data_IF_514723530449
#
_entry.id   IF_514723530449
#
_cell.length_a   1.000
_cell.length_b   1.000
_cell.length_c   1.000
_cell.angle_alpha   90.00
_cell.angle_beta   90.00
_cell.angle_gamma   90.00
#
_symmetry.space_group_name_H-M   'P 1'
#
loop_
_entity.id
_entity.type
_entity.pdbx_description
1 polymer ?
#
# COMPACT_ATOMS: atom_id res chain seq x y z
N UNK A 1 -51.79 30.83 56.49
CA UNK A 1 -52.46 31.92 57.37
C UNK A 1 -51.04 32.41 57.68
N UNK A 2 -50.95 34.09 57.43
CA UNK A 2 -49.97 34.77 58.53
C UNK A 2 -48.55 35.09 58.72
N UNK A 3 -47.76 35.56 57.02
CA UNK A 3 -47.48 36.87 57.62
C UNK A 3 -45.72 36.34 58.40
N UNK A 4 -44.77 37.57 58.07
CA UNK A 4 -44.51 38.47 57.29
C UNK A 4 -42.65 38.98 57.80
N UNK A 5 -42.42 39.23 56.60
CA UNK A 5 -41.36 41.00 56.92
C UNK A 5 -40.62 41.15 57.68
N UNK A 6 -39.52 41.78 58.13
CA UNK A 6 -38.97 42.59 57.15
C UNK A 6 -37.54 42.62 57.36
N UNK A 7 -36.60 43.29 56.80
CA UNK A 7 -35.58 44.58 56.86
C UNK A 7 -34.49 44.54 55.73
N UNK A 8 -33.99 45.32 55.34
CA UNK A 8 -33.02 45.88 54.38
C UNK A 8 -33.10 47.51 55.29
N UNK A 9 -31.53 47.94 54.96
CA UNK A 9 -30.94 48.86 54.40
C UNK A 9 -29.43 49.13 53.61
N UNK A 10 -29.38 49.43 52.13
CA UNK A 10 -29.66 50.12 51.41
C UNK A 10 -27.92 50.82 52.31
N UNK A 11 -26.46 51.40 50.92
CA UNK A 11 -25.95 52.39 50.08
C UNK A 11 -24.48 51.38 50.27
N UNK A 12 -23.22 51.90 49.47
CA UNK A 12 -23.04 53.05 48.20
C UNK A 12 -21.85 52.42 47.57
N UNK A 13 -21.56 52.85 46.33
CA UNK A 13 -20.22 53.12 45.20
C UNK A 13 -19.13 53.02 46.12
N UNK A 14 -18.38 52.17 45.69
CA UNK A 14 -16.71 52.88 45.10
C UNK A 14 -16.53 52.12 44.10
N UNK A 15 -15.88 52.64 42.76
CA UNK A 15 -15.28 52.35 41.67
C UNK A 15 -13.72 51.30 41.47
N UNK A 16 -13.31 50.72 40.97
CA UNK A 16 -12.27 49.93 40.83
C UNK A 16 -11.94 49.60 39.43
N UNK A 17 -11.41 50.12 39.04
CA UNK A 17 -11.14 49.54 37.46
C UNK A 17 -9.92 48.04 37.93
N UNK A 18 -10.49 47.19 37.16
CA UNK A 18 -9.00 46.08 36.59
C UNK A 18 -8.65 46.11 35.49
N UNK A 19 -7.86 46.37 34.70
CA UNK A 19 -7.53 45.67 33.51
C UNK A 19 -7.17 44.06 33.77
N UNK A 20 -7.81 43.52 33.06
CA UNK A 20 -8.13 41.76 32.87
C UNK A 20 -7.72 41.14 31.35
N UNK A 21 -7.01 41.23 31.21
CA UNK A 21 -6.06 40.61 29.99
C UNK A 21 -6.83 39.62 28.94
N UNK A 22 -7.34 39.84 27.87
CA UNK A 22 -7.77 39.14 26.56
C UNK A 22 -7.00 37.81 26.59
N UNK A 23 -7.62 36.47 27.12
CA UNK A 23 -6.50 35.21 26.95
C UNK A 23 -7.70 35.20 25.70
N UNK A 24 -6.75 35.00 24.11
CA UNK A 24 -7.20 34.14 23.15
C UNK A 24 -7.71 32.77 23.56
N UNK A 25 -9.19 32.79 22.95
CA UNK A 25 -9.44 31.46 22.80
C UNK A 25 -8.92 30.46 21.42
N UNK A 26 -7.25 30.02 21.78
CA UNK A 26 -6.71 29.78 20.56
C UNK A 26 -8.03 28.24 19.98
N UNK A 27 -8.54 28.54 18.91
CA UNK A 27 -9.53 27.79 18.29
C UNK A 27 -8.11 26.32 18.17
N UNK A 28 -8.15 25.55 19.15
CA UNK A 28 -7.50 23.85 18.81
C UNK A 28 -8.72 23.67 17.47
N UNK A 29 -8.41 24.19 16.35
CA UNK A 29 -9.38 23.27 15.04
C UNK A 29 -7.82 21.70 14.78
N UNK A 30 -8.86 20.65 15.43
CA UNK A 30 -8.64 19.73 15.24
C UNK A 30 -8.44 19.14 13.94
N UNK A 31 -7.71 19.39 13.27
CA UNK A 31 -7.53 18.84 11.81
C UNK A 31 -8.44 17.55 11.59
N UNK A 32 -9.73 17.67 11.52
CA UNK A 32 -10.73 16.59 10.87
C UNK A 32 -10.61 16.18 9.73
N UNK A 33 -9.48 15.41 9.79
CA UNK A 33 -8.80 14.23 8.66
C UNK A 33 -10.13 13.70 7.77
N UNK A 34 -10.36 14.06 6.78
CA UNK A 34 -11.52 13.22 5.69
C UNK A 34 -11.38 12.15 6.11
N UNK A 35 -12.24 10.98 6.04
CA UNK A 35 -12.03 9.39 6.28
C UNK A 35 -11.27 8.87 4.94
N UNK A 36 -10.54 7.80 4.76
CA UNK A 36 -9.56 7.52 3.89
C UNK A 36 -10.54 7.67 2.35
N UNK A 37 -10.45 7.32 0.84
CA UNK A 37 -11.29 7.04 0.22
C UNK A 37 -11.24 5.77 -0.12
N UNK A 38 -12.26 5.09 -0.03
CA UNK A 38 -12.26 3.46 0.31
C UNK A 38 -11.86 2.40 -1.08
N UNK A 39 -11.67 3.52 -2.20
CA UNK A 39 -11.52 2.67 -3.68
C UNK A 39 -10.11 3.26 -4.28
N UNK A 40 -9.37 3.89 -3.19
CA UNK A 40 -8.25 4.69 -3.48
C UNK A 40 -6.86 4.19 -2.47
N UNK A 41 -6.05 3.42 -3.33
CA UNK A 41 -4.76 2.81 -3.15
C UNK A 41 -3.64 3.18 -3.10
N UNK A 42 -2.63 3.32 -2.54
CA UNK A 42 -1.10 3.40 -2.76
C UNK A 42 -0.52 2.23 -3.28
N UNK A 43 0.01 2.10 -4.05
CA UNK A 43 0.98 1.15 -4.58
C UNK A 43 2.80 1.06 -4.56
N UNK A 44 3.01 0.48 -3.73
CA UNK A 44 4.47 0.23 -3.69
C UNK A 44 5.14 -0.85 -4.14
N UNK A 45 6.24 -0.69 -4.83
CA UNK A 45 7.40 -2.43 -5.37
C UNK A 45 8.24 -2.18 -4.93
N UNK A 46 9.25 -3.49 -4.61
CA UNK A 46 10.35 -3.34 -4.81
C UNK A 46 11.10 -1.65 -3.46
N UNK A 47 11.14 -2.07 -2.99
CA UNK A 47 11.78 -0.52 -1.74
C UNK A 47 12.85 -0.66 -1.11
N UNK A 48 13.02 -2.19 -1.22
CA UNK A 48 14.26 -2.59 -0.60
C UNK A 48 15.22 -1.95 0.26
N UNK A 49 14.32 -2.02 1.31
CA UNK A 49 14.68 -1.12 2.76
C UNK A 49 15.68 -2.02 3.18
N UNK A 50 17.10 -1.54 3.46
CA UNK A 50 17.83 -2.02 3.98
C UNK A 50 18.11 -1.48 6.21
N UNK A 51 18.75 -2.33 6.34
CA UNK A 51 18.99 -1.61 8.05
C UNK A 51 19.45 -0.31 8.45
N UNK A 52 20.32 -0.22 7.68
CA UNK A 52 21.27 1.28 7.64
C UNK A 52 20.22 2.15 6.67
N UNK A 53 19.69 3.39 7.50
CA UNK A 53 18.78 4.42 6.74
C UNK A 53 19.49 5.28 5.48
N UNK A 54 21.00 5.38 6.20
CA UNK A 54 21.99 5.60 5.30
C UNK A 54 22.67 4.95 3.72
N UNK A 55 22.26 3.47 3.74
CA UNK A 55 22.48 2.78 2.77
C UNK A 55 21.90 3.45 1.84
N UNK A 56 23.16 3.55 0.54
CA UNK A 56 22.92 3.23 -0.54
C UNK A 56 23.69 2.11 -1.15
N UNK A 57 22.07 2.18 -2.52
CA UNK A 57 22.17 1.01 -3.85
C UNK A 57 22.41 1.70 -4.80
N UNK A 58 22.74 1.11 -5.40
CA UNK A 58 22.84 2.55 -6.75
C UNK A 58 23.07 3.57 -7.26
N UNK A 59 23.57 4.02 -6.11
CA UNK A 59 23.28 6.04 -6.33
C UNK A 59 22.40 6.38 -5.13
N UNK A 60 21.69 5.39 -4.39
CA UNK A 60 20.05 5.85 -4.07
C UNK A 60 20.15 5.34 -2.70
N UNK A 61 19.36 6.37 -1.62
CA UNK A 61 19.35 5.93 -0.28
C UNK A 61 18.13 5.39 -0.84
N UNK A 62 17.52 4.85 -0.57
CA UNK A 62 16.41 3.62 -0.57
C UNK A 62 15.49 3.80 0.60
N UNK A 63 15.96 4.10 1.61
CA UNK A 63 14.63 5.28 2.70
C UNK A 63 14.42 6.48 2.70
N UNK A 64 14.98 7.54 1.68
CA UNK A 64 14.94 8.77 1.77
C UNK A 64 14.01 8.34 0.51
N UNK A 65 14.41 7.69 -0.65
CA UNK A 65 12.98 7.25 -1.54
C UNK A 65 11.42 7.00 -1.04
N UNK A 66 11.98 5.75 0.31
CA UNK A 66 10.29 5.78 0.96
C UNK A 66 9.88 6.74 1.68
N UNK A 67 10.54 7.72 2.58
CA UNK A 67 10.24 8.37 3.18
C UNK A 67 9.47 9.57 2.48
N UNK A 68 9.80 9.92 1.42
CA UNK A 68 9.30 11.06 0.52
C UNK A 68 8.36 10.04 -0.24
N UNK A 69 7.71 8.88 -0.63
CA UNK A 69 6.11 8.56 -1.19
C UNK A 69 5.40 8.38 -0.02
N UNK A 70 6.13 7.95 0.81
CA UNK A 70 5.18 8.09 2.45
C UNK A 70 4.53 9.90 2.73
N UNK A 71 5.69 10.32 3.00
CA UNK A 71 5.07 12.22 2.68
C UNK A 71 4.11 12.57 1.75
N UNK A 72 4.37 12.01 0.11
CA UNK A 72 3.50 12.53 -0.93
C UNK A 72 2.17 11.66 -0.42
N UNK A 73 2.09 10.19 -0.21
CA UNK A 73 0.52 9.62 0.01
C UNK A 73 0.15 10.68 1.28
N UNK A 74 0.58 11.19 2.40
CA UNK A 74 -0.11 11.33 3.39
C UNK A 74 -0.97 12.84 3.08
N UNK A 75 -0.34 13.50 2.22
CA UNK A 75 -0.11 14.62 1.50
C UNK A 75 -1.96 14.87 -0.05
N UNK A 76 -2.12 12.78 -0.19
CA UNK A 76 -2.95 13.32 -1.49
C UNK A 76 -4.64 13.10 -0.38
N UNK A 77 -5.20 14.05 -1.36
CA UNK A 77 -6.70 14.38 -1.09
C UNK A 77 -7.53 13.85 -2.09
N UNK A 78 -8.24 12.99 -1.85
CA UNK A 78 -8.78 12.40 -0.09
C UNK A 78 -7.51 11.06 -0.03
N UNK A 79 -7.49 11.06 1.22
CA UNK A 79 -5.92 10.05 1.18
C UNK A 79 -6.83 8.45 0.55
N UNK A 80 -5.79 7.76 0.27
CA UNK A 80 -5.72 6.26 0.39
C UNK A 80 -5.93 5.25 0.83
N UNK A 81 -7.10 4.77 0.98
CA UNK A 81 -7.37 3.57 2.04
C UNK A 81 -6.31 2.80 2.63
N UNK A 82 -5.03 2.26 1.72
CA UNK A 82 -4.34 1.42 2.08
C UNK A 82 -3.32 1.81 1.29
N UNK A 83 -2.06 1.28 1.60
CA UNK A 83 -0.29 1.18 0.77
C UNK A 83 -0.45 -0.44 0.85
N UNK A 84 -0.28 -0.60 -0.67
CA UNK A 84 -0.03 -2.12 -0.62
C UNK A 84 1.15 -2.41 -1.57
N UNK A 85 2.30 -3.16 -0.86
CA UNK A 85 3.29 -3.25 -1.10
C UNK A 85 3.61 -4.60 -2.13
N UNK A 86 4.20 -4.51 -3.36
CA UNK A 86 4.12 -6.11 -4.26
C UNK A 86 5.72 -6.52 -4.56
N UNK A 87 6.03 -7.00 -2.46
CA UNK A 87 7.27 -7.48 -2.53
C UNK A 87 8.50 -6.57 -2.72
N UNK A 88 9.43 -7.51 -2.46
CA UNK A 88 11.29 -6.89 -1.89
C UNK A 88 10.88 -5.83 -1.15
N UNK A 89 10.30 -6.12 0.04
CA UNK A 89 10.12 -4.88 1.33
C UNK A 89 11.94 -4.77 1.51
N UNK A 90 12.29 -5.33 2.21
CA UNK A 90 13.10 -5.61 2.78
C UNK A 90 14.57 -5.27 1.49
N UNK A 91 15.90 -5.03 1.68
CA UNK A 91 16.48 -4.88 1.08
C UNK A 91 17.29 -6.35 -0.20
N UNK A 92 17.90 -7.10 0.46
CA UNK A 92 18.35 -7.76 0.43
C UNK A 92 18.14 -9.34 0.92
N UNK A 93 18.33 -9.48 1.96
CA UNK A 93 18.06 -10.99 3.01
C UNK A 93 16.71 -11.12 4.04
N UNK A 94 15.85 -10.04 3.97
CA UNK A 94 14.75 -9.83 5.00
C UNK A 94 15.45 -9.70 6.58
N UNK A 95 16.67 -9.00 6.69
CA UNK A 95 17.13 -9.02 8.03
C UNK A 95 16.13 -8.85 8.92
N UNK A 96 16.61 -8.52 10.38
CA UNK A 96 15.58 -8.01 11.44
C UNK A 96 15.66 -6.47 11.53
N UNK A 97 17.23 -5.82 11.20
CA UNK A 97 17.41 -4.46 10.60
C UNK A 97 16.51 -3.94 10.25
N UNK A 98 16.34 -4.68 8.64
CA UNK A 98 16.24 -4.25 7.20
C UNK A 98 14.47 -3.72 8.06
N UNK A 99 13.79 -4.70 8.17
CA UNK A 99 12.36 -4.69 8.93
C UNK A 99 11.74 -3.69 10.16
N UNK A 100 13.03 -3.33 11.19
CA UNK A 100 13.00 -2.41 11.85
C UNK A 100 12.73 -1.02 11.23
N UNK A 101 13.78 -0.96 10.57
CA UNK A 101 13.99 0.13 9.17
C UNK A 101 12.52 0.31 8.81
N UNK A 102 12.32 -0.47 8.01
CA UNK A 102 10.93 -0.14 7.39
C UNK A 102 9.51 -0.29 8.17
N UNK A 103 9.49 -0.80 9.14
CA UNK A 103 8.69 -0.77 10.01
C UNK A 103 8.85 0.93 10.59
N UNK A 104 9.72 1.44 11.08
CA UNK A 104 10.16 2.74 11.45
C UNK A 104 9.50 3.53 10.68
N UNK A 105 9.78 3.25 9.05
CA UNK A 105 8.95 4.12 7.55
C UNK A 105 7.53 3.99 7.87
N UNK A 106 7.27 3.50 7.82
CA UNK A 106 5.68 2.77 7.67
C UNK A 106 5.08 3.44 9.04
N UNK A 107 5.34 3.87 9.78
CA UNK A 107 4.88 3.94 10.65
C UNK A 107 3.74 5.79 11.06
N UNK A 108 4.49 6.35 10.09
CA UNK A 108 3.48 7.91 9.74
C UNK A 108 2.23 7.68 9.01
N UNK A 109 2.09 6.26 8.37
CA UNK A 109 1.18 5.58 7.78
C UNK A 109 0.13 5.32 8.47
N UNK A 110 0.64 4.60 9.26
CA UNK A 110 -0.21 4.00 10.50
C UNK A 110 -1.12 4.90 11.32
N UNK A 111 -0.01 5.52 11.58
CA UNK A 111 -0.66 6.85 12.59
C UNK A 111 -1.46 7.84 11.86
N UNK A 112 -2.19 8.03 10.47
CA UNK A 112 -2.64 8.09 9.85
C UNK A 112 -3.95 7.60 9.43
N UNK A 113 -3.84 6.63 10.02
CA UNK A 113 -4.97 5.33 9.74
C UNK A 113 -4.96 4.77 8.39
N UNK A 114 -3.98 4.57 7.79
CA UNK A 114 -3.49 4.24 6.43
C UNK A 114 -3.38 2.63 6.81
N UNK A 115 -4.08 1.65 6.44
CA UNK A 115 -3.77 0.45 6.19
C UNK A 115 -2.54 0.07 5.11
N UNK A 116 -1.58 -0.99 5.77
CA UNK A 116 -0.34 -1.51 4.69
C UNK A 116 -0.63 -2.83 4.97
N UNK A 117 -0.54 -3.78 3.72
CA UNK A 117 -0.53 -4.70 3.29
C UNK A 117 0.74 -5.18 2.02
N UNK A 118 1.32 -6.33 2.49
CA UNK A 118 2.31 -6.78 1.29
C UNK A 118 1.93 -8.00 0.38
N UNK A 119 2.28 -8.20 -0.04
CA UNK A 119 3.05 -9.39 -0.82
C UNK A 119 4.49 -9.80 -0.67
N UNK A 120 5.11 -10.76 -0.71
CA UNK A 120 6.64 -10.89 -0.20
C UNK A 120 7.19 -11.37 -1.76
N UNK A 121 8.51 -10.66 -1.52
CA UNK A 121 9.16 -10.77 -2.52
C UNK A 121 10.69 -11.59 -2.26
N UNK A 122 11.21 -12.05 -3.15
CA UNK A 122 12.39 -13.18 -2.95
C UNK A 122 13.53 -12.05 -1.89
N UNK A 123 13.59 -11.16 -1.88
CA UNK A 123 14.74 -10.60 -0.64
C UNK A 123 14.16 -10.55 0.52
N UNK A 124 12.49 -11.16 0.72
CA UNK A 124 12.31 -10.95 2.14
C UNK A 124 12.55 -12.56 2.47
N UNK A 125 12.18 -12.18 4.30
CA UNK A 125 12.14 -13.33 5.07
C UNK A 125 10.47 -13.52 5.72
N UNK A 126 9.66 -14.15 5.37
CA UNK A 126 8.14 -13.91 5.71
C UNK A 126 8.09 -14.00 7.58
N UNK A 127 8.62 -14.80 8.08
CA UNK A 127 8.65 -14.79 9.47
C UNK A 127 9.14 -13.70 10.06
N UNK A 128 9.64 -12.79 9.60
CA UNK A 128 10.65 -11.39 10.42
C UNK A 128 9.69 -10.60 9.76
N UNK A 129 9.64 -10.56 8.34
CA UNK A 129 8.14 -9.14 8.36
C UNK A 129 7.26 -9.56 9.46
N UNK A 130 6.54 -10.71 9.02
CA UNK A 130 5.12 -10.95 9.98
C UNK A 130 5.54 -10.64 11.95
N UNK A 131 6.55 -10.95 12.38
CA UNK A 131 6.98 -10.73 13.37
C UNK A 131 7.15 -9.29 13.59
N UNK A 132 7.86 -8.54 13.01
CA UNK A 132 8.59 -7.46 13.18
C UNK A 132 7.60 -6.15 12.37
N UNK A 133 6.88 -6.71 11.14
CA UNK A 133 6.45 -5.68 10.33
C UNK A 133 4.80 -5.49 10.53
N UNK A 134 4.16 -6.77 10.19
CA UNK A 134 2.94 -7.07 10.37
C UNK A 134 2.58 -6.90 11.68
N UNK A 135 3.23 -7.62 12.91
CA UNK A 135 2.55 -7.65 13.86
C UNK A 135 1.02 -8.07 13.97
N UNK A 136 0.58 -8.36 13.74
CA UNK A 136 -0.98 -9.37 13.61
C UNK A 136 -1.74 -8.11 13.32
N UNK A 137 -1.62 -7.24 12.25
CA UNK A 137 -2.16 -5.95 11.53
C UNK A 137 -3.26 -6.58 10.68
N UNK A 138 -2.46 -8.25 10.04
CA UNK A 138 -3.54 -8.71 9.14
C UNK A 138 -3.84 -9.86 9.59
N UNK A 139 -4.96 -10.33 8.90
CA UNK A 139 -5.18 -11.80 9.09
C UNK A 139 -4.49 -12.97 9.27
N UNK A 140 -4.97 -13.85 9.61
CA UNK A 140 -4.19 -15.24 9.53
C UNK A 140 -3.85 -15.78 8.00
N UNK A 141 -3.10 -16.02 7.74
CA UNK A 141 -3.37 -16.25 6.39
C UNK A 141 -3.40 -17.96 6.12
N UNK A 142 -5.05 -17.75 5.13
CA UNK A 142 -5.82 -19.08 4.68
C UNK A 142 -4.80 -20.50 4.56
N UNK A 143 -3.60 -20.07 3.91
CA UNK A 143 -2.86 -20.66 3.14
C UNK A 143 -1.55 -20.89 4.22
N UNK A 144 -0.91 -22.22 4.65
CA UNK A 144 -0.55 -22.96 5.67
C UNK A 144 1.11 -22.99 4.90
N UNK A 145 1.87 -22.00 5.84
CA UNK A 145 3.11 -21.31 5.34
C UNK A 145 3.04 -20.24 4.43
N UNK A 146 2.12 -19.37 3.86
CA UNK A 146 2.32 -18.42 3.29
C UNK A 146 1.80 -17.03 3.45
N UNK A 147 1.59 -16.19 3.28
CA UNK A 147 1.24 -14.51 3.86
C UNK A 147 0.19 -14.24 2.70
N UNK A 148 -0.60 -14.58 2.46
CA UNK A 148 -1.93 -14.56 1.35
C UNK A 148 -2.53 -13.27 2.45
N UNK A 149 -3.18 -12.59 1.37
CA UNK A 149 -4.14 -11.49 2.34
C UNK A 149 -5.30 -11.31 0.71
N UNK A 150 -6.55 -11.48 1.49
CA UNK A 150 -7.72 -10.74 0.75
C UNK A 150 -8.09 -9.54 1.39
N UNK A 151 -7.79 -8.40 1.12
CA UNK A 151 -8.43 -7.09 1.08
C UNK A 151 -9.45 -6.59 0.32
N UNK A 152 -10.74 -6.69 1.03
CA UNK A 152 -12.31 -6.42 0.39
C UNK A 152 -12.39 -4.80 -0.02
N UNK A 153 -12.65 -4.42 -0.69
CA UNK A 153 -12.96 -2.53 -0.81
C UNK A 153 -14.55 -2.70 -1.77
N UNK A 154 -15.14 -1.33 -1.38
CA UNK A 154 -16.33 -1.31 -2.01
C UNK A 154 -16.49 -1.50 -3.81
N UNK A 155 -15.20 -1.69 -4.63
CA UNK A 155 -15.58 -1.53 -5.70
C UNK A 155 -14.78 -2.90 -6.64
N UNK A 156 -14.08 -3.40 -5.69
CA UNK A 156 -12.84 -4.81 -6.06
C UNK A 156 -12.42 -5.29 -4.81
N UNK A 157 -11.97 -6.69 -4.85
CA UNK A 157 -11.41 -7.48 -4.15
C UNK A 157 -9.88 -7.23 -4.47
N UNK A 158 -8.94 -7.14 -3.36
CA UNK A 158 -7.53 -7.30 -3.94
C UNK A 158 -7.05 -8.69 -3.14
N UNK A 159 -6.19 -9.57 -4.08
CA UNK A 159 -5.94 -10.78 -3.23
C UNK A 159 -4.42 -10.67 -3.62
N UNK A 160 -3.68 -10.40 -2.12
CA UNK A 160 -2.47 -10.59 -2.58
C UNK A 160 -1.80 -12.00 -2.30
N UNK A 161 -0.70 -12.65 -3.39
CA UNK A 161 -0.50 -13.47 -2.97
C UNK A 161 0.99 -13.53 -2.64
N UNK A 162 1.71 -14.95 -1.97
CA UNK A 162 2.94 -15.02 -1.83
C UNK A 162 3.69 -16.17 -2.32
N UNK A 163 4.53 -15.01 -3.49
CA UNK A 163 5.30 -15.57 -4.36
C UNK A 163 6.73 -16.17 -3.70
N UNK A 164 7.25 -15.62 -2.81
CA UNK A 164 8.37 -15.73 -1.67
C UNK A 164 8.79 -17.72 -1.97
N UNK A 165 9.76 -18.15 -1.98
CA UNK A 165 9.71 -19.73 -2.02
C UNK A 165 10.57 -19.59 -0.82
N UNK A 166 12.02 -19.11 -1.13
CA UNK A 166 13.38 -19.32 -0.09
C UNK A 166 13.58 -17.84 -0.44
N UNK A 167 14.19 -17.28 0.59
CA UNK A 167 14.95 -15.96 0.75
C UNK A 167 15.89 -15.68 0.39
N UNK A 168 16.49 -14.26 -0.78
CA UNK A 168 17.46 -14.34 -1.21
C UNK A 168 17.98 -15.17 -2.77
N UNK A 169 16.65 -15.89 -3.38
CA UNK A 169 16.51 -17.01 -4.19
C UNK A 169 15.99 -17.00 -5.09
N UNK A 170 15.73 -16.76 -6.74
CA UNK A 170 14.78 -16.97 -7.48
C UNK A 170 14.83 -18.01 -8.18
N UNK A 171 13.47 -18.32 -9.10
CA UNK A 171 12.61 -17.99 -9.21
C UNK A 171 11.40 -17.82 -8.09
N UNK A 172 10.52 -17.22 -8.15
CA UNK A 172 8.96 -17.27 -7.51
C UNK A 172 8.18 -18.63 -7.74
N UNK A 173 7.51 -18.93 -6.50
CA UNK A 173 6.37 -19.99 -6.35
C UNK A 173 5.17 -19.74 -5.66
N UNK A 174 3.99 -19.92 -6.49
CA UNK A 174 3.05 -20.07 -5.68
C UNK A 174 1.93 -21.71 -5.28
N UNK A 175 2.76 -22.84 -5.79
CA UNK A 175 2.38 -23.84 -5.41
C UNK A 175 0.42 -24.34 -5.34
N UNK A 176 0.31 -25.21 -5.41
CA UNK A 176 -0.88 -25.69 -5.69
C UNK A 176 -1.78 -25.17 -4.29
N UNK A 177 -1.26 -25.57 -2.99
CA UNK A 177 -2.55 -25.17 -2.12
C UNK A 177 -2.71 -23.58 -2.20
N UNK A 178 -1.63 -22.64 -2.83
CA UNK A 178 -2.31 -21.20 -3.20
C UNK A 178 -2.66 -20.96 -4.20
N UNK A 179 -2.97 -21.67 -5.31
CA UNK A 179 -3.49 -21.48 -6.79
C UNK A 179 -4.65 -22.42 -6.10
N UNK A 180 -5.11 -23.17 -5.29
CA UNK A 180 -6.31 -24.01 -5.17
C UNK A 180 -7.06 -22.98 -3.96
N UNK A 181 -6.27 -22.36 -3.09
CA UNK A 181 -7.29 -21.33 -2.44
C UNK A 181 -7.46 -19.91 -3.10
N UNK A 182 -6.51 -19.53 -3.75
CA UNK A 182 -6.75 -18.47 -4.96
C UNK A 182 -7.75 -18.73 -5.74
N UNK A 183 -7.92 -19.65 -6.75
CA UNK A 183 -9.83 -20.27 -7.68
C UNK A 183 -10.71 -20.57 -6.60
N UNK A 184 -10.55 -20.94 -5.43
CA UNK A 184 -12.30 -21.14 -4.12
C UNK A 184 -12.42 -19.72 -3.69
N UNK A 185 -11.63 -19.01 -3.66
CA UNK A 185 -11.80 -17.55 -3.10
C UNK A 185 -12.22 -16.31 -4.29
N UNK A 186 -11.44 -16.72 -4.99
CA UNK A 186 -12.21 -16.33 -6.65
C UNK A 186 -13.70 -16.37 -6.95
N UNK A 187 -13.95 -17.84 -7.14
CA UNK A 187 -15.10 -18.23 -7.07
C UNK A 187 -16.39 -18.18 -5.91
N UNK A 188 -15.86 -18.07 -5.09
CA UNK A 188 -16.92 -17.54 -3.93
C UNK A 188 -17.44 -15.97 -3.75
N UNK A 189 -16.69 -15.66 -4.61
CA UNK A 189 -16.73 -13.68 -4.89
C UNK A 189 -16.46 -13.93 -6.61
N UNK A 190 -17.47 -14.22 -7.14
CA UNK A 190 -17.32 -14.37 -8.71
C UNK A 190 -18.48 -13.31 -8.96
N UNK A 191 -19.36 -12.63 -8.36
CA UNK A 191 -19.67 -10.70 -8.29
C UNK A 191 -19.70 -9.92 -8.66
N UNK A 192 -18.10 -9.97 -8.25
CA UNK A 192 -17.22 -8.70 -7.63
C UNK A 192 -15.91 -8.88 -8.38
N UNK A 193 -15.44 -7.50 -8.86
CA UNK A 193 -14.11 -7.18 -9.44
C UNK A 193 -12.98 -7.83 -8.68
N UNK A 194 -12.31 -8.95 -9.17
CA UNK A 194 -11.14 -9.01 -8.49
C UNK A 194 -9.44 -8.60 -9.10
N UNK A 195 -8.80 -8.40 -8.17
CA UNK A 195 -6.97 -7.66 -8.68
C UNK A 195 -6.26 -8.34 -8.00
N UNK A 196 -5.05 -9.21 -8.84
CA UNK A 196 -4.58 -10.12 -8.19
C UNK A 196 -2.77 -9.15 -8.01
N UNK A 197 -2.32 -9.74 -7.56
CA UNK A 197 -1.19 -9.01 -6.60
C UNK A 197 -0.04 -10.35 -6.20
N UNK A 198 0.98 -10.31 -6.88
CA UNK A 198 2.29 -11.23 -7.18
C UNK A 198 3.58 -10.45 -7.32
N UNK A 199 4.34 -10.59 -6.43
CA UNK A 199 5.94 -9.75 -6.62
C UNK A 199 6.10 -10.10 -7.78
N UNK A 200 6.55 -11.61 -7.91
CA UNK A 200 7.58 -11.98 -8.86
C UNK A 200 6.60 -12.09 -10.49
N UNK A 201 7.34 -11.19 -11.79
CA UNK A 201 6.50 -11.22 -13.08
C UNK A 201 6.26 -12.48 -13.52
N UNK A 202 5.33 -12.20 -14.45
CA UNK A 202 5.24 -13.10 -15.56
C UNK A 202 6.40 -13.47 -16.36
N UNK A 203 6.98 -15.18 -16.57
CA UNK A 203 8.20 -15.25 -17.12
C UNK A 203 8.02 -16.57 -17.92
N UNK A 204 8.07 -16.66 -19.20
CA UNK A 204 8.20 -17.36 -20.08
C UNK A 204 9.54 -18.15 -20.57
N UNK A 205 10.38 -17.83 -19.94
CA UNK A 205 12.05 -18.44 -20.23
C UNK A 205 11.80 -20.05 -19.39
N UNK A 206 12.86 -20.75 -20.45
CA UNK A 206 12.92 -22.01 -20.03
C UNK A 206 13.62 -21.98 -18.76
N UNK A 207 14.32 -21.02 -18.06
CA UNK A 207 14.88 -20.80 -16.91
C UNK A 207 14.61 -19.52 -16.15
N UNK A 208 13.48 -19.22 -15.81
CA UNK A 208 12.64 -18.84 -15.18
C UNK A 208 13.75 -18.16 -14.24
N UNK A 209 13.26 -16.30 -13.82
CA UNK A 209 13.70 -15.87 -12.77
C UNK A 209 12.75 -15.18 -12.03
N UNK A 210 11.16 -15.01 -12.65
CA UNK A 210 10.14 -14.34 -12.42
C UNK A 210 9.39 -15.51 -11.41
N UNK A 211 7.96 -16.09 -12.21
CA UNK A 211 7.54 -16.95 -11.28
C UNK A 211 7.24 -18.11 -12.32
N UNK A 212 7.60 -19.13 -11.56
CA UNK A 212 7.37 -20.49 -12.46
C UNK A 212 5.80 -20.99 -12.76
N UNK A 213 4.78 -20.75 -11.84
CA UNK A 213 3.93 -21.11 -12.71
C UNK A 213 2.93 -20.45 -13.12
N UNK A 214 3.85 -18.93 -14.29
CA UNK A 214 2.96 -18.15 -15.24
C UNK A 214 2.18 -18.83 -15.45
N UNK A 215 2.13 -19.83 -16.55
CA UNK A 215 1.08 -20.20 -17.34
C UNK A 215 -0.13 -20.90 -16.52
N UNK A 216 0.35 -21.87 -15.46
CA UNK A 216 -0.56 -22.21 -13.92
C UNK A 216 -1.96 -21.08 -13.89
N UNK A 217 -0.96 -19.64 -13.46
CA UNK A 217 -1.81 -19.07 -12.53
C UNK A 217 -2.39 -17.93 -14.13
N UNK A 218 -2.24 -17.77 -15.18
CA UNK A 218 -2.11 -16.91 -16.13
C UNK A 218 -4.04 -17.36 -16.76
N UNK A 219 -4.02 -18.96 -17.00
CA UNK A 219 -4.84 -19.60 -17.30
C UNK A 219 -5.87 -19.69 -16.26
N UNK A 220 -6.02 -19.93 -14.67
CA UNK A 220 -6.53 -19.82 -13.76
C UNK A 220 -7.47 -18.70 -13.77
N UNK A 221 -6.58 -17.47 -13.92
CA UNK A 221 -7.23 -16.04 -13.42
C UNK A 221 -8.19 -15.84 -15.49
N UNK A 222 -7.64 -16.00 -16.43
CA UNK A 222 -8.38 -15.82 -17.87
C UNK A 222 -9.66 -17.11 -17.68
N UNK A 223 -9.94 -18.21 -17.13
CA UNK A 223 -11.20 -18.88 -16.58
C UNK A 223 -11.82 -17.99 -15.67
N UNK A 224 -11.40 -16.82 -15.37
CA UNK A 224 -12.58 -15.92 -14.26
C UNK A 224 -12.52 -14.29 -14.57
N UNK A 225 -14.11 -13.88 -15.45
CA UNK A 225 -13.93 -12.91 -16.37
C UNK A 225 -14.14 -11.87 -15.12
N UNK A 226 -14.28 -11.70 -13.66
CA UNK A 226 -14.72 -10.90 -12.93
C UNK A 226 -12.71 -10.30 -12.70
N UNK A 227 -11.84 -11.30 -12.96
CA UNK A 227 -10.89 -11.11 -12.87
C UNK A 227 -10.12 -9.95 -13.88
N UNK A 228 -9.23 -8.22 -13.41
CA UNK A 228 -9.46 -7.70 -14.44
C UNK A 228 -8.20 -7.35 -14.51
N UNK A 229 -7.48 -7.45 -13.20
CA UNK A 229 -6.08 -7.29 -13.62
C UNK A 229 -4.89 -7.98 -12.57
N UNK A 230 -3.58 -8.19 -12.94
CA UNK A 230 -2.73 -8.86 -12.30
C UNK A 230 -1.27 -7.57 -12.10
N UNK A 231 -1.16 -7.59 -11.01
CA UNK A 231 0.32 -6.53 -10.54
C UNK A 231 0.86 -7.45 -9.79
N UNK A 232 2.42 -6.67 -10.49
CA UNK A 232 3.48 -7.65 -10.18
C UNK A 232 4.81 -6.62 -10.15
N UNK A 233 6.42 -6.69 -9.94
CA UNK A 233 7.28 -6.44 -9.59
C UNK A 233 8.63 -7.05 -9.47
N UNK A 234 9.72 -7.51 -9.10
CA UNK A 234 10.78 -7.56 -9.72
C UNK A 234 11.45 -7.46 -10.58
N UNK A 235 11.11 -6.67 -11.65
CA UNK A 235 11.86 -6.62 -12.77
C UNK A 235 12.19 -5.21 -12.81
N UNK A 236 11.85 -4.03 -11.70
CA UNK A 236 12.32 -3.03 -12.17
C UNK A 236 11.93 -2.12 -12.70
N UNK A 237 10.49 -2.80 -13.63
CA UNK A 237 10.33 -1.57 -15.25
C UNK A 237 8.74 -1.62 -14.77
N UNK A 238 8.57 -0.34 -15.31
CA UNK A 238 7.21 -0.11 -15.21
C UNK A 238 6.32 -0.55 -16.75
N UNK A 239 5.31 -1.26 -16.26
CA UNK A 239 4.92 -1.66 -17.56
C UNK A 239 3.44 -1.74 -17.73
N UNK A 240 2.48 -1.28 -18.62
CA UNK A 240 1.19 -2.14 -18.47
C UNK A 240 1.17 -2.58 -19.95
N UNK A 241 0.08 -3.56 -19.91
CA UNK A 241 -0.21 -4.66 -21.05
C UNK A 241 -1.18 -5.27 -20.61
N UNK A 242 -1.88 -6.15 -22.10
CA UNK A 242 -2.60 -6.81 -21.37
C UNK A 242 -2.63 -8.07 -22.41
N UNK A 243 -2.65 -8.74 -21.38
CA UNK A 243 -3.06 -10.53 -22.58
C UNK A 243 -4.83 -10.87 -22.03
N UNK A 244 -5.00 -10.85 -23.31
CA UNK A 244 -6.48 -11.18 -23.93
C UNK A 244 -7.51 -10.01 -22.96
N UNK A 245 -8.01 -10.58 -21.82
CA UNK A 245 -9.12 -9.47 -21.52
C UNK A 245 -8.51 -8.83 -20.20
N UNK A 246 -7.37 -9.67 -19.48
CA UNK A 246 -6.65 -9.48 -18.55
C UNK A 246 -5.56 -8.43 -18.64
N UNK A 247 -5.88 -7.17 -17.62
CA UNK A 247 -4.74 -6.30 -17.55
C UNK A 247 -3.09 -6.54 -16.49
N UNK A 248 -2.08 -6.75 -17.02
CA UNK A 248 -0.89 -7.05 -16.78
C UNK A 248 -0.33 -5.87 -16.32
N UNK A 249 -0.01 -5.22 -14.77
CA UNK A 249 0.44 -4.23 -14.27
C UNK A 249 1.98 -4.02 -13.61
N UNK A 250 2.90 -4.44 -14.57
CA UNK A 250 4.25 -4.29 -13.80
C UNK A 250 4.67 -2.55 -13.09
N UNK A 251 4.92 -2.72 -11.85
CA UNK A 251 4.72 -1.66 -10.82
C UNK A 251 6.65 -1.27 -10.99
N UNK A 252 6.64 -0.32 -11.11
CA UNK A 252 7.94 0.64 -10.76
C UNK A 252 8.41 0.34 -9.59
N UNK A 253 10.02 -0.10 -9.22
CA UNK A 253 10.22 0.16 -8.34
C UNK A 253 10.54 1.46 -7.70
N UNK A 254 10.24 1.42 -6.41
CA UNK A 254 10.37 3.05 -5.24
C UNK A 254 11.82 2.85 -4.79
N UNK A 255 12.55 2.03 -4.56
CA UNK A 255 13.99 1.92 -4.62
C UNK A 255 14.90 2.72 -5.26
N UNK A 256 15.18 1.64 -6.50
CA UNK A 256 16.47 2.24 -7.40
C UNK A 256 15.54 1.49 -8.80
N UNK A 257 16.69 1.57 -10.18
CA UNK A 257 16.20 1.01 -11.36
C UNK A 257 16.73 0.21 -11.78
N UNK A 258 16.76 -0.43 -12.66
CA UNK A 258 18.25 -0.94 -13.57
C UNK A 258 18.90 -0.03 -15.16
N UNK A 259 17.76 0.58 -15.37
CA UNK A 259 18.04 1.85 -16.52
C UNK A 259 17.05 3.33 -16.45
N UNK A 260 17.78 3.71 -16.97
CA UNK A 260 17.56 5.12 -16.58
C UNK A 260 16.44 6.27 -17.21
N UNK A 261 15.88 5.12 -17.82
CA UNK A 261 14.30 5.19 -18.81
C UNK A 261 13.15 4.91 -17.77
N UNK A 262 13.85 3.72 -17.00
CA UNK A 262 12.54 3.22 -16.38
C UNK A 262 12.32 4.28 -14.51
N UNK A 263 10.98 4.76 -14.26
CA UNK A 263 10.32 5.52 -13.25
C UNK A 263 11.14 4.72 -12.36
N UNK A 264 11.24 5.85 -11.08
CA UNK A 264 11.77 4.98 -9.43
C UNK A 264 10.36 5.63 -8.94
N UNK A 265 9.19 5.35 -8.53
CA UNK A 265 8.00 5.59 -8.63
C UNK A 265 6.85 4.84 -7.64
N UNK A 266 5.91 5.90 -7.16
CA UNK A 266 4.96 4.90 -6.63
C UNK A 266 3.81 5.16 -7.32
N UNK A 267 2.73 4.32 -6.86
CA UNK A 267 1.39 4.40 -7.96
C UNK A 267 -0.10 5.06 -7.10
N UNK A 268 -0.65 5.49 -7.46
CA UNK A 268 -1.99 6.10 -7.05
C UNK A 268 -3.51 5.38 -8.01
N UNK A 269 -3.70 4.73 -7.55
CA UNK A 269 -4.64 3.25 -7.65
C UNK A 269 -5.86 3.72 -7.58
N UNK A 270 -6.90 4.59 -8.81
CA UNK A 270 -8.48 4.82 -8.13
C UNK A 270 -9.07 4.00 -8.96
N UNK A 271 -9.92 3.32 -8.28
CA UNK A 271 -11.02 2.22 -8.82
C UNK A 271 -11.97 3.22 -9.02
N UNK A 272 -12.78 3.18 -9.89
CA UNK A 272 -13.85 3.23 -10.63
C UNK A 272 -15.06 2.08 -10.94
N UNK A 273 -16.45 2.12 -10.81
CA UNK A 273 -17.48 0.78 -11.18
C UNK A 273 -16.68 0.40 -12.70
N UNK A 274 -16.63 1.09 -13.62
CA UNK A 274 -16.13 0.49 -15.24
C UNK A 274 -14.24 0.15 -15.30
N UNK A 275 -13.78 0.45 -14.23
CA UNK A 275 -12.09 1.01 -14.45
C UNK A 275 -11.64 1.18 -13.58
N UNK A 276 -10.12 1.37 -13.95
CA UNK A 276 -9.59 2.44 -12.59
C UNK A 276 -8.12 2.93 -13.27
N UNK A 277 -8.04 4.15 -12.70
CA UNK A 277 -7.18 5.34 -13.37
C UNK A 277 -5.50 5.02 -11.88
N UNK A 278 -4.70 4.33 -12.90
CA UNK A 278 -3.11 4.45 -12.47
C UNK A 278 -2.57 5.76 -12.81
N UNK A 279 -1.98 6.70 -11.79
CA UNK A 279 -1.14 7.59 -11.83
C UNK A 279 0.25 7.26 -11.30
N UNK A 280 1.05 8.10 -11.99
CA UNK A 280 2.55 7.75 -11.47
C UNK A 280 3.21 9.02 -10.63
N UNK A 281 3.82 9.06 -9.31
CA UNK A 281 4.13 9.61 -8.83
C UNK A 281 5.90 9.17 -8.71
N UNK A 282 6.84 9.68 -9.76
CA UNK A 282 7.84 9.32 -9.21
C UNK A 282 8.87 10.58 -8.29
N UNK A 283 10.03 9.71 -7.99
CA UNK A 283 10.93 10.46 -6.36
C UNK A 283 11.04 11.43 -7.51
N UNK A 284 11.90 11.87 -8.49
CA UNK A 284 12.85 12.86 -9.11
C UNK A 284 11.32 13.05 -10.26
N UNK A 285 10.81 14.17 -10.00
CA UNK A 285 9.67 15.13 -10.37
C UNK A 285 10.07 15.80 -11.57
N UNK A 286 10.91 15.95 -11.46
CA UNK A 286 11.54 16.15 -13.61
C UNK A 286 11.60 14.74 -14.39
N UNK A 287 11.08 13.37 -13.90
CA UNK A 287 11.40 11.84 -15.00
C UNK A 287 9.96 12.46 -15.78
N UNK A 288 10.10 12.27 -17.38
CA UNK A 288 8.89 12.06 -18.01
C UNK A 288 7.84 11.36 -17.65
N UNK A 289 7.55 10.68 -16.67
CA UNK A 289 6.67 9.71 -16.10
C UNK A 289 5.87 10.07 -15.05
N UNK A 290 6.52 11.20 -14.43
CA UNK A 290 5.85 11.82 -13.44
C UNK A 290 4.63 12.08 -13.60
N UNK A 291 3.37 11.99 -12.88
CA UNK A 291 2.37 12.55 -13.40
C UNK A 291 1.31 11.75 -14.20
N UNK A 292 1.82 10.74 -15.22
CA UNK A 292 1.54 9.63 -16.10
C UNK A 292 0.57 9.02 -15.47
N UNK A 293 -0.75 9.67 -16.31
CA UNK A 293 -2.37 9.16 -15.89
C UNK A 293 -2.13 7.41 -16.94
N UNK A 294 -2.64 6.33 -16.43
CA UNK A 294 -3.25 5.61 -17.47
C UNK A 294 -4.64 4.69 -16.47
N UNK A 295 -5.59 4.75 -17.96
CA UNK A 295 -6.50 3.92 -17.53
C UNK A 295 -6.74 2.64 -17.87
N UNK A 296 -7.52 1.85 -17.11
CA UNK A 296 -7.66 0.71 -17.28
C UNK A 296 -9.53 0.56 -17.58
N UNK A 297 -10.15 0.08 -18.35
CA UNK A 297 -11.05 -0.33 -18.11
C UNK A 297 -11.69 -1.83 -18.26
N UNK A 298 -12.52 -2.37 -17.33
CA UNK A 298 -12.87 -3.47 -17.25
C UNK A 298 -14.10 -3.49 -18.56
N UNK A 299 -13.61 -4.45 -19.68
CA UNK A 299 -14.38 -5.29 -20.46
C UNK A 299 -15.24 -6.05 -19.50
N UNK A 300 -16.53 -6.20 -20.31
CA UNK A 300 -17.91 -6.82 -20.07
C UNK A 300 -17.11 -8.84 -19.85
#
# INVERSE_FOLDING_TARGET
MLRGQCLIPRRRFLVGILVGVLVGAASQASAQHSPPAPNRFALFSDTHIAGDRGFEARGVKMADHFAQAVREVLQCEPRPTAVLMCGDCAYLKGTAEDYATLRALLEPLRDAGIGVHAALGNHDHRERYLRIVDQGHSAPSPVRKRHVTLLQAPLANWFLLDSLDETNRTPGVLGKAQLDWLARSLDEHADKTALIMVHHNPDWRPKPSGLVETEELLKLLADRPQVKALFFGHSHRFRVTKHETLYLVNLPALAYVFSKDQPSAWTDARLRPDGMTLQLHCINKDHPMDGKRIDLTWSE
#
